data_IF_241002164862
#
_entry.id   IF_241002164862
#
_cell.length_a   1.000
_cell.length_b   1.000
_cell.length_c   1.000
_cell.angle_alpha   90.00
_cell.angle_beta   90.00
_cell.angle_gamma   90.00
#
_symmetry.space_group_name_H-M   'P 1'
#
loop_
_entity.id
_entity.type
_entity.pdbx_description
1 polymer ?
#
# COMPACT_ATOMS: atom_id res chain seq x y z
N UNK A 1 3.34 -10.08 24.86
CA UNK A 1 3.35 -10.06 23.95
C UNK A 1 3.22 -8.95 23.00
N UNK A 2 4.39 -9.14 21.94
CA UNK A 2 4.29 -8.01 20.93
C UNK A 2 3.62 -8.00 19.97
N UNK A 3 1.96 -7.22 19.35
CA UNK A 3 1.26 -7.96 18.23
C UNK A 3 2.27 -8.00 16.82
N UNK A 4 1.76 -8.49 15.91
CA UNK A 4 2.24 -8.07 14.81
C UNK A 4 2.03 -7.39 14.09
N UNK A 5 2.59 -7.11 12.91
CA UNK A 5 2.16 -5.67 12.29
C UNK A 5 0.65 -5.99 11.11
N UNK A 6 0.21 -7.43 11.27
CA UNK A 6 -1.02 -8.17 10.50
C UNK A 6 -1.94 -8.04 11.22
N UNK A 7 -2.07 -8.02 12.60
CA UNK A 7 -2.79 -7.92 13.94
C UNK A 7 -3.27 -6.42 14.21
N UNK A 8 -2.23 -5.40 14.21
CA UNK A 8 -2.01 -3.94 13.76
C UNK A 8 -3.00 -3.63 13.07
N UNK A 9 -2.57 -3.84 11.97
CA UNK A 9 -3.21 -3.31 10.51
C UNK A 9 -4.92 -3.70 10.72
N UNK A 10 -5.15 -5.43 11.38
CA UNK A 10 -6.45 -6.27 10.68
C UNK A 10 -7.29 -5.44 11.63
N UNK A 11 -6.84 -5.00 12.81
CA UNK A 11 -8.03 -4.21 13.66
C UNK A 11 -8.48 -2.77 12.87
N UNK A 12 -7.43 -2.38 12.45
CA UNK A 12 -7.87 -1.25 11.70
C UNK A 12 -9.15 -1.34 10.40
N UNK A 13 -9.09 -2.44 10.02
CA UNK A 13 -9.94 -2.57 8.60
C UNK A 13 -11.32 -3.42 9.42
N UNK A 14 -12.24 -2.95 8.01
CA UNK A 14 -12.58 -1.87 6.85
C UNK A 14 -12.32 -0.51 7.30
N UNK A 15 -11.28 0.39 6.77
CA UNK A 15 -11.75 2.08 6.66
C UNK A 15 -11.55 2.48 5.53
N UNK A 16 -12.29 3.98 5.72
CA UNK A 16 -13.38 4.30 5.13
C UNK A 16 -12.12 5.74 4.32
N UNK A 17 -12.52 6.49 3.09
CA UNK A 17 -12.10 7.05 2.87
C UNK A 17 -10.64 7.35 2.56
N UNK A 18 -10.67 6.35 1.64
CA UNK A 18 -9.83 6.33 0.23
C UNK A 18 -9.49 7.46 -0.75
N UNK A 19 -8.46 7.67 -0.69
CA UNK A 19 -7.86 8.82 -1.92
C UNK A 19 -6.64 8.79 -2.43
N UNK A 20 -5.93 8.83 -3.67
CA UNK A 20 -4.80 8.77 -4.32
C UNK A 20 -4.59 10.00 -4.48
N UNK A 21 -3.00 10.23 -4.38
CA UNK A 21 -2.26 11.47 -5.25
C UNK A 21 -1.21 10.82 -5.87
N UNK A 22 -0.37 11.19 -6.76
CA UNK A 22 0.57 11.39 -7.64
C UNK A 22 1.60 11.74 -6.98
N UNK A 23 3.17 11.75 -6.69
CA UNK A 23 4.07 12.54 -5.86
C UNK A 23 4.98 11.95 -7.15
N UNK A 24 5.53 12.69 -8.25
CA UNK A 24 6.20 12.83 -8.91
C UNK A 24 5.60 12.75 -10.40
N UNK A 25 4.16 12.21 -10.24
CA UNK A 25 3.90 11.51 -11.54
C UNK A 25 3.55 10.01 -11.43
N UNK A 26 4.50 9.42 -10.70
CA UNK A 26 4.85 7.83 -10.51
C UNK A 26 4.34 7.09 -8.98
N UNK A 27 4.78 8.32 -8.38
CA UNK A 27 4.70 7.53 -6.73
C UNK A 27 2.97 7.48 -6.46
N UNK A 28 2.08 6.79 -6.33
CA UNK A 28 1.01 6.86 -5.64
C UNK A 28 0.62 6.80 -3.87
N UNK A 29 0.27 7.76 -3.58
CA UNK A 29 0.10 7.50 -1.85
C UNK A 29 -1.02 7.32 -1.75
N UNK A 30 -1.92 6.42 -1.00
CA UNK A 30 -3.12 6.16 -0.50
C UNK A 30 -3.35 6.75 0.43
N UNK A 31 -4.83 7.67 0.98
CA UNK A 31 -4.67 7.74 2.20
C UNK A 31 -6.31 7.32 2.50
N UNK A 32 -6.40 6.53 3.66
CA UNK A 32 -7.86 6.37 4.18
C UNK A 32 -7.40 7.26 5.30
N UNK A 33 -9.06 7.42 6.19
CA UNK A 33 -9.06 8.02 7.26
C UNK A 33 -8.02 7.31 8.52
N UNK A 34 -7.18 6.18 8.73
CA UNK A 34 -6.61 6.03 9.02
C UNK A 34 -5.35 5.42 8.91
N UNK A 35 -5.04 4.69 7.83
CA UNK A 35 -3.77 5.01 7.28
C UNK A 35 -3.48 5.59 6.24
N UNK A 36 -2.22 5.38 6.31
CA UNK A 36 -1.30 6.48 4.38
C UNK A 36 -0.23 5.23 3.90
N UNK A 37 -0.34 4.92 3.18
CA UNK A 37 0.84 4.07 2.03
C UNK A 37 1.56 4.83 1.09
N UNK A 38 2.43 4.90 1.03
CA UNK A 38 3.51 5.44 0.00
C UNK A 38 3.69 3.74 -0.76
N UNK A 39 3.42 4.19 -2.12
CA UNK A 39 3.81 3.16 -2.90
C UNK A 39 4.55 3.51 -3.87
N UNK A 40 6.27 3.17 -3.31
CA UNK A 40 7.79 3.46 -4.23
C UNK A 40 8.38 2.18 -4.76
N UNK A 41 7.66 0.93 -4.91
CA UNK A 41 7.77 -0.03 -5.82
C UNK A 41 6.74 -0.34 -7.11
N UNK A 42 7.37 -1.02 -7.71
CA UNK A 42 6.26 -1.86 -8.67
C UNK A 42 4.93 -1.84 -8.41
N UNK A 43 3.96 -2.06 -8.69
CA UNK A 43 2.45 -2.09 -8.24
C UNK A 43 1.29 -2.77 -9.50
N UNK A 44 0.77 -3.85 -9.84
CA UNK A 44 -0.32 -3.80 -10.37
C UNK A 44 -1.55 -3.79 -10.21
N UNK A 45 -2.75 -3.28 -10.77
CA UNK A 45 -4.27 -3.72 -10.15
C UNK A 45 -5.37 -3.39 -11.04
N UNK A 46 -6.78 -3.66 -10.39
CA UNK A 46 -7.89 -3.76 -11.34
C UNK A 46 -8.98 -3.19 -10.62
N UNK A 47 -9.41 -2.40 -11.31
CA UNK A 47 -10.92 -2.31 -10.94
C UNK A 47 -11.90 -2.16 -12.22
N UNK A 48 -12.99 -3.48 -12.16
CA UNK A 48 -13.94 -3.95 -12.87
C UNK A 48 -12.73 -4.08 -14.11
N UNK A 49 -12.78 -3.89 -15.31
CA UNK A 49 -12.44 -4.12 -16.84
C UNK A 49 -10.82 -3.01 -16.92
N UNK A 50 -11.00 -1.92 -15.45
CA UNK A 50 -9.52 -1.15 -15.73
C UNK A 50 -8.25 -1.88 -14.85
N UNK A 51 -7.49 -1.74 -15.78
CA UNK A 51 -5.96 -2.73 -15.36
C UNK A 51 -5.28 -1.25 -15.08
N UNK A 52 -3.98 -1.50 -13.97
CA UNK A 52 -3.16 -0.40 -13.75
C UNK A 52 -2.34 -0.76 -13.20
N UNK A 53 -0.76 -0.25 -13.79
CA UNK A 53 0.38 -0.37 -13.24
C UNK A 53 1.11 0.99 -13.65
N UNK A 54 2.73 0.91 -12.62
CA UNK A 54 3.34 1.89 -12.94
C UNK A 54 4.04 2.42 -13.83
N UNK A 55 3.84 2.39 -15.16
CA UNK A 55 4.57 2.46 -16.16
C UNK A 55 2.97 3.16 -17.17
N UNK A 56 2.17 3.16 -16.62
CA UNK A 56 1.01 3.38 -17.31
C UNK A 56 1.39 5.01 -17.34
N UNK A 57 0.64 5.66 -18.88
CA UNK A 57 1.00 7.21 -18.18
C UNK A 57 0.24 7.93 -16.84
N UNK A 58 1.10 9.02 -16.38
CA UNK A 58 0.51 9.46 -15.20
C UNK A 58 -1.18 10.17 -15.36
N UNK A 59 -1.77 10.73 -16.68
CA UNK A 59 -2.84 11.23 -16.80
C UNK A 59 -3.98 9.71 -15.95
N UNK A 60 -3.82 8.71 -17.28
CA UNK A 60 -4.45 7.37 -17.35
C UNK A 60 -4.36 6.40 -15.97
N UNK A 61 -3.42 6.69 -15.25
CA UNK A 61 -3.13 6.10 -13.98
C UNK A 61 -3.78 6.84 -12.62
N UNK A 62 -3.41 8.51 -12.70
CA UNK A 62 -4.58 9.12 -12.21
C UNK A 62 -5.92 8.73 -12.11
N UNK A 63 -6.66 8.78 -12.94
CA UNK A 63 -7.61 8.15 -13.64
C UNK A 63 -8.24 6.92 -13.11
N UNK A 64 -7.25 6.18 -13.36
CA UNK A 64 -7.51 4.49 -12.96
C UNK A 64 -7.74 4.76 -10.75
N UNK A 65 -6.22 5.40 -10.49
CA UNK A 65 -6.53 5.13 -9.21
C UNK A 65 -7.60 6.08 -8.39
N UNK A 66 -8.52 6.98 -9.19
CA UNK A 66 -9.73 7.82 -8.57
C UNK A 66 -10.68 6.89 -9.00
N UNK A 67 -10.62 5.41 -9.31
CA UNK A 67 -11.69 4.92 -9.59
C UNK A 67 -11.80 4.30 -8.05
N UNK A 68 -10.98 4.06 -7.13
CA UNK A 68 -10.94 3.06 -5.81
C UNK A 68 -11.09 4.70 -5.03
N UNK A 69 -11.19 6.11 -5.15
CA UNK A 69 -11.78 7.05 -4.29
C UNK A 69 -13.37 6.82 -4.01
N UNK A 70 -13.05 7.00 -2.39
CA UNK A 70 -14.00 6.70 -1.71
C UNK A 70 -14.80 5.29 -1.58
N UNK A 71 -13.78 4.12 -1.85
CA UNK A 71 -14.18 3.07 -1.22
C UNK A 71 -13.77 2.61 0.40
N UNK A 72 -14.58 1.56 0.67
CA UNK A 72 -13.22 1.14 1.81
C UNK A 72 -12.33 -0.11 1.24
N UNK A 73 -11.23 0.22 2.45
CA UNK A 73 -9.96 -1.01 2.16
C UNK A 73 -10.62 -1.57 3.00
N UNK A 74 -11.00 -3.15 2.69
CA UNK A 74 -11.09 -4.04 3.33
C UNK A 74 -10.02 -5.26 3.94
N UNK A 75 -9.26 -5.35 3.36
CA UNK A 75 -8.22 -6.49 3.42
C UNK A 75 -6.40 -5.93 3.27
N UNK A 76 -5.45 -6.09 3.79
CA UNK A 76 -4.06 -5.59 3.83
C UNK A 76 -3.58 -7.26 4.41
N UNK A 77 -2.78 -7.98 2.88
CA UNK A 77 -1.65 -8.95 2.81
C UNK A 77 -0.55 -9.12 2.48
N UNK A 78 -0.13 -9.45 3.25
CA UNK A 78 1.39 -9.15 3.00
C UNK A 78 2.28 -10.40 2.97
N UNK A 79 3.17 -10.37 2.01
CA UNK A 79 4.64 -11.52 2.34
C UNK A 79 5.92 -10.55 2.02
N UNK A 80 7.42 -11.09 2.23
CA UNK A 80 8.11 -10.71 1.99
C UNK A 80 8.67 -10.03 0.08
N UNK A 81 7.22 -10.70 -0.14
CA UNK A 81 7.80 -10.17 -1.72
C UNK A 81 6.44 -8.88 -2.43
N UNK A 82 5.40 -9.03 -1.57
CA UNK A 82 4.53 -8.25 -2.09
C UNK A 82 3.48 -7.68 -0.72
N UNK A 83 2.89 -6.37 -1.44
CA UNK A 83 1.97 -6.45 -0.68
C UNK A 83 0.37 -6.48 -1.41
N UNK A 84 -0.69 -6.60 -0.94
CA UNK A 84 -2.02 -6.97 -1.35
C UNK A 84 -3.09 -6.30 -0.50
N UNK A 85 -3.89 -5.23 -1.47
CA UNK A 85 -4.89 -4.14 -1.01
C UNK A 85 -6.19 -4.86 -1.61
N UNK A 86 -7.16 -5.07 -0.82
CA UNK A 86 -8.72 -5.32 -1.27
C UNK A 86 -9.10 -4.34 -1.07
N UNK A 87 -10.13 -3.46 -2.08
CA UNK A 87 -11.09 -2.69 -2.01
C UNK A 87 -12.34 -2.82 -1.86
N UNK A 88 -13.66 -2.50 -1.92
CA UNK A 88 -14.60 -2.98 -2.17
C UNK A 88 -15.18 -3.78 -3.22
N UNK A 89 -14.26 -2.30 -4.40
CA UNK A 89 -14.20 -3.11 -6.13
C UNK A 89 -13.29 -3.17 -6.15
N UNK A 90 -12.39 -4.02 -6.38
CA UNK A 90 -10.71 -3.96 -7.03
C UNK A 90 -9.85 -3.91 -5.96
N UNK A 91 -8.98 -4.19 -6.40
CA UNK A 91 -7.33 -4.80 -5.79
C UNK A 91 -6.02 -3.85 -6.27
N UNK A 92 -5.07 -3.88 -5.77
CA UNK A 92 -3.89 -3.29 -5.63
C UNK A 92 -2.74 -3.98 -4.74
N UNK A 93 -1.91 -4.08 -5.78
CA UNK A 93 -0.55 -5.15 -5.31
C UNK A 93 0.58 -4.41 -5.66
N UNK A 94 1.09 -4.13 -4.46
CA UNK A 94 3.04 -3.86 -4.86
C UNK A 94 3.72 -5.07 -4.73
N UNK A 95 4.83 -4.62 -5.36
CA UNK A 95 5.64 -5.76 -5.35
C UNK A 95 7.02 -5.61 -5.09
N UNK A 96 7.83 -6.38 -4.42
CA UNK A 96 9.42 -6.15 -3.83
C UNK A 96 10.12 -5.81 -5.16
N UNK A 97 11.05 -4.49 -4.89
CA UNK A 97 11.61 -4.64 -6.27
C UNK A 97 12.74 -5.18 -5.84
N UNK A 98 13.34 -6.39 -6.14
CA UNK A 98 14.44 -7.05 -5.75
C UNK A 98 15.97 -6.39 -6.57
N UNK A 99 15.75 -5.94 -7.38
CA UNK A 99 16.96 -5.02 -7.89
C UNK A 99 17.15 -3.77 -6.70
N UNK A 100 16.41 -3.48 -5.71
CA UNK A 100 17.02 -2.46 -5.29
C UNK A 100 17.25 -2.45 -3.66
N UNK A 101 17.87 -3.71 -3.45
CA UNK A 101 17.62 -4.12 -2.32
C UNK A 101 17.67 -3.27 -0.76
N UNK A 102 18.31 -2.05 -1.17
CA UNK A 102 18.36 -1.27 0.07
C UNK A 102 16.93 0.04 0.42
N UNK A 103 16.09 -0.23 -0.54
CA UNK A 103 15.07 0.58 -0.89
C UNK A 103 13.29 -0.48 -0.81
N UNK A 104 12.79 0.21 0.46
CA UNK A 104 11.55 -0.16 0.77
C UNK A 104 10.67 0.31 -0.45
N UNK A 105 9.96 -1.05 -0.44
CA UNK A 105 8.49 -0.57 -1.85
C UNK A 105 7.37 0.03 -1.43
N UNK A 106 7.40 0.12 -0.01
CA UNK A 106 5.94 0.44 0.24
C UNK A 106 6.71 1.18 1.92
N UNK A 107 6.04 2.08 1.53
CA UNK A 107 5.84 2.73 3.35
C UNK A 107 4.29 2.89 4.06
N UNK A 108 4.13 1.86 5.18
CA UNK A 108 2.55 2.49 5.55
C UNK A 108 2.72 3.21 6.76
N UNK A 109 2.00 3.90 7.11
CA UNK A 109 1.84 4.60 8.02
C UNK A 109 0.55 4.49 8.73
N UNK A 110 0.44 3.99 10.03
CA UNK A 110 -0.67 3.77 10.79
C UNK A 110 -0.78 4.35 12.27
N UNK A 111 -2.21 4.39 12.54
CA UNK A 111 -1.68 5.02 14.05
C UNK A 111 -0.55 4.60 15.18
N UNK A 112 0.66 5.27 15.79
CA UNK A 112 1.96 5.33 16.12
C UNK A 112 2.72 3.95 15.66
N UNK A 113 2.36 3.74 14.07
CA UNK A 113 3.56 2.78 13.84
C UNK A 113 3.82 3.50 12.37
N UNK A 114 4.93 2.77 11.92
CA UNK A 114 5.42 3.06 10.53
C UNK A 114 6.05 1.65 10.32
N UNK A 115 5.70 0.80 9.08
CA UNK A 115 6.46 -0.06 9.04
C UNK A 115 6.53 0.26 6.85
N UNK A 116 8.30 0.17 7.16
CA UNK A 116 8.57 0.17 5.24
C UNK A 116 8.85 -1.20 5.28
N UNK A 117 8.12 -1.69 4.00
CA UNK A 117 8.18 -3.33 3.71
C UNK A 117 8.86 -3.20 2.39
N UNK A 118 9.12 -4.60 1.58
CA UNK A 118 9.54 -5.06 0.44
C UNK A 118 10.85 -4.85 0.27
N UNK A 119 11.31 -4.98 1.51
CA UNK A 119 13.20 -4.68 1.53
C UNK A 119 13.57 -6.35 1.82
N UNK A 120 14.67 -6.57 0.58
CA UNK A 120 15.64 -7.56 0.89
C UNK A 120 15.04 -8.93 1.58
N UNK A 121 14.16 -9.40 1.40
CA UNK A 121 13.05 -10.59 1.93
C UNK A 121 12.65 -10.67 3.03
N UNK A 122 12.81 -9.63 3.89
CA UNK A 122 12.41 -9.73 5.42
C UNK A 122 11.09 -9.86 5.67
N UNK A 123 10.56 -10.23 6.20
CA UNK A 123 9.14 -10.42 6.75
C UNK A 123 8.26 -9.29 7.06
N UNK A 124 7.37 -9.11 7.20
CA UNK A 124 6.69 -8.09 7.66
C UNK A 124 6.28 -7.85 8.35
N UNK A 125 6.78 -8.66 10.14
CA UNK A 125 6.79 -8.41 11.07
C UNK A 125 8.27 -7.33 11.57
N UNK A 126 9.39 -7.74 10.88
CA UNK A 126 10.59 -7.60 10.64
C UNK A 126 10.85 -6.15 10.48
N UNK A 127 10.00 -5.66 9.86
CA UNK A 127 10.67 -4.11 9.01
C UNK A 127 9.86 -3.12 9.75
N UNK A 128 9.08 -3.02 10.33
CA UNK A 128 7.88 -1.90 11.28
C UNK A 128 8.43 -1.31 12.59
N UNK A 129 8.47 -0.03 12.63
CA UNK A 129 8.67 0.25 14.29
C UNK A 129 7.93 1.13 14.58
N UNK A 130 7.67 1.18 16.05
CA UNK A 130 6.50 1.86 17.01
C UNK A 130 6.99 3.31 16.66
N UNK A 131 6.14 4.23 16.45
CA UNK A 131 6.30 5.29 16.90
C UNK A 131 5.65 6.20 18.35
N UNK A 132 6.84 6.45 18.68
CA UNK A 132 6.96 6.63 20.27
C UNK A 132 6.48 8.04 20.89
N UNK A 133 5.67 8.75 19.48
CA UNK A 133 5.63 10.20 19.85
C UNK A 133 3.95 10.23 21.23
#
# INVERSE_FOLDING_TARGET
MKATIRERIDVLLPTRGTRFELVDNHHPIMRTDVITLEITGPFVGCQGVHSLWEEVEPSVLASHLKRFEGQDLLAVESDPGWLHLDFTDGWIRVVAATTYRSWESWVMTLPKITWRGGMDGKGPDKDWKVDER
#
